data_IF_107963708856
#
_entry.id   IF_107963708856
#
_cell.length_a   1.000
_cell.length_b   1.000
_cell.length_c   1.000
_cell.angle_alpha   90.00
_cell.angle_beta   90.00
_cell.angle_gamma   90.00
#
_symmetry.space_group_name_H-M   'P 1'
#
loop_
_entity.id
_entity.type
_entity.pdbx_description
1 polymer ?
#
# COMPACT_ATOMS: atom_id res chain seq x y z
N UNK A 1 6.22 -3.42 -38.04
CA UNK A 1 6.30 -4.72 -36.37
C UNK A 1 6.43 -4.30 -35.26
N UNK A 2 6.27 -4.14 -34.18
CA UNK A 2 7.35 -3.75 -33.10
C UNK A 2 8.16 -5.00 -33.17
N UNK A 3 9.67 -4.44 -32.81
CA UNK A 3 10.69 -5.27 -32.66
C UNK A 3 10.96 -6.38 -31.05
N UNK A 4 10.95 -7.87 -31.81
CA UNK A 4 11.06 -8.63 -30.82
C UNK A 4 11.88 -8.66 -29.67
N UNK A 5 11.11 -8.28 -28.33
CA UNK A 5 12.15 -7.70 -27.05
C UNK A 5 12.77 -9.07 -27.09
N UNK A 6 14.35 -9.67 -27.45
CA UNK A 6 15.26 -10.47 -27.38
C UNK A 6 15.42 -10.61 -25.54
N UNK A 7 14.94 -11.73 -24.93
CA UNK A 7 15.34 -12.00 -23.69
C UNK A 7 17.10 -12.16 -23.87
N UNK A 8 17.95 -11.14 -22.94
CA UNK A 8 18.98 -11.44 -22.68
C UNK A 8 19.06 -12.41 -21.88
N UNK A 9 19.51 -14.02 -22.23
CA UNK A 9 19.68 -14.45 -20.56
C UNK A 9 20.87 -14.30 -20.03
N UNK A 10 20.80 -13.71 -18.89
CA UNK A 10 21.75 -13.45 -18.02
C UNK A 10 22.38 -14.71 -17.89
N UNK A 11 23.86 -14.09 -18.17
CA UNK A 11 25.29 -14.93 -18.02
C UNK A 11 25.60 -15.36 -16.74
N UNK A 12 25.27 -16.13 -16.09
CA UNK A 12 25.33 -16.92 -14.67
C UNK A 12 26.75 -16.61 -14.53
N UNK A 13 27.02 -15.73 -13.52
CA UNK A 13 28.47 -15.22 -12.93
C UNK A 13 29.00 -16.87 -12.76
N UNK A 14 29.88 -16.84 -13.49
CA UNK A 14 31.28 -18.53 -12.72
C UNK A 14 32.24 -17.67 -11.61
N UNK A 15 31.34 -17.35 -10.19
CA UNK A 15 32.11 -17.26 -8.49
C UNK A 15 31.77 -18.63 -8.26
N UNK A 16 33.00 -17.98 -7.06
CA UNK A 16 32.63 -19.38 -5.83
C UNK A 16 31.23 -19.23 -5.32
N UNK A 17 30.33 -20.17 -5.27
CA UNK A 17 29.44 -19.93 -4.43
C UNK A 17 28.99 -19.60 -3.24
N UNK A 18 30.00 -19.06 -2.38
CA UNK A 18 29.96 -18.78 -0.85
C UNK A 18 30.31 -17.18 -1.04
N UNK A 19 30.83 -16.74 -2.60
CA UNK A 19 30.70 -15.00 -2.59
C UNK A 19 29.46 -14.45 -3.16
N UNK A 20 29.27 -15.49 -4.07
CA UNK A 20 27.67 -15.31 -4.73
C UNK A 20 26.56 -15.21 -3.64
N UNK A 21 26.74 -16.13 -2.79
CA UNK A 21 25.89 -15.92 -1.07
C UNK A 21 25.95 -14.81 -0.46
N UNK A 22 26.87 -14.53 -0.15
CA UNK A 22 27.23 -12.71 0.47
C UNK A 22 27.20 -11.89 -0.48
N UNK A 23 27.52 -11.84 -1.66
CA UNK A 23 26.91 -10.55 -2.45
C UNK A 23 25.30 -10.64 -2.16
N UNK A 24 24.63 -12.01 -2.40
CA UNK A 24 22.95 -11.42 -2.44
C UNK A 24 22.38 -11.46 -0.99
N UNK A 25 23.22 -11.69 -0.34
CA UNK A 25 22.14 -11.26 1.58
C UNK A 25 22.97 -10.41 1.53
N UNK A 26 24.17 -9.37 1.10
CA UNK A 26 24.53 -8.08 1.53
C UNK A 26 23.24 -7.12 0.41
N UNK A 27 23.23 -7.70 -0.86
CA UNK A 27 21.75 -6.82 -1.76
C UNK A 27 20.78 -6.63 -1.25
N UNK A 28 20.38 -7.95 -0.41
CA UNK A 28 18.88 -8.50 0.31
C UNK A 28 18.64 -7.56 1.43
N UNK A 29 19.69 -7.44 2.18
CA UNK A 29 20.03 -6.50 3.40
C UNK A 29 19.69 -5.19 3.19
N UNK A 30 20.42 -4.88 1.72
CA UNK A 30 20.53 -3.06 1.95
C UNK A 30 18.90 -2.96 1.19
N UNK A 31 18.59 -3.70 0.30
CA UNK A 31 17.04 -3.19 0.27
C UNK A 31 16.05 -3.12 1.06
N UNK A 32 16.45 -4.51 2.34
CA UNK A 32 15.80 -4.16 3.53
C UNK A 32 15.79 -3.12 4.45
N UNK A 33 17.40 -2.65 4.53
CA UNK A 33 17.40 -1.14 4.76
C UNK A 33 16.41 0.04 4.53
N UNK A 34 17.04 -0.02 3.37
CA UNK A 34 15.95 0.80 2.13
C UNK A 34 14.64 0.99 2.16
N UNK A 35 14.05 -0.41 1.99
CA UNK A 35 12.72 -0.22 2.48
C UNK A 35 12.05 0.02 4.32
N UNK A 36 12.91 -0.57 5.05
CA UNK A 36 12.58 0.30 6.32
C UNK A 36 12.81 1.57 6.67
N UNK A 37 13.78 2.46 5.95
CA UNK A 37 14.32 3.60 6.25
C UNK A 37 13.34 4.54 5.74
N UNK A 38 12.83 3.92 4.28
CA UNK A 38 11.54 4.75 3.51
C UNK A 38 10.56 4.32 3.91
N UNK A 39 9.75 3.36 4.84
CA UNK A 39 8.61 2.97 5.50
C UNK A 39 8.93 4.02 7.11
N UNK A 40 9.97 4.15 7.95
CA UNK A 40 9.71 5.07 8.99
C UNK A 40 9.79 6.31 8.49
N UNK A 41 10.41 6.97 7.62
CA UNK A 41 10.04 7.87 7.42
C UNK A 41 8.93 9.00 6.55
N UNK A 42 8.18 7.51 6.38
CA UNK A 42 6.69 8.03 5.66
C UNK A 42 6.29 8.15 6.97
N UNK A 43 5.59 7.46 8.26
CA UNK A 43 5.07 7.49 9.49
C UNK A 43 6.14 8.63 9.98
N UNK A 44 6.79 8.73 10.35
CA UNK A 44 8.25 10.10 11.54
C UNK A 44 7.10 11.22 10.67
N UNK A 45 7.06 11.36 9.39
CA UNK A 45 6.41 12.95 9.00
C UNK A 45 4.81 12.69 8.99
N UNK A 46 4.61 11.37 9.81
CA UNK A 46 3.13 12.02 10.32
C UNK A 46 3.26 12.07 11.55
N UNK A 47 3.66 11.35 12.34
CA UNK A 47 3.67 11.38 13.84
C UNK A 47 4.86 12.75 13.93
N UNK A 48 4.91 13.30 13.59
CA UNK A 48 5.86 15.02 13.41
C UNK A 48 4.31 15.77 13.42
N UNK A 49 3.79 16.00 12.20
CA UNK A 49 2.70 16.82 12.47
C UNK A 49 1.87 16.16 13.31
N UNK A 50 1.18 15.34 13.18
CA UNK A 50 0.33 14.94 14.95
C UNK A 50 0.86 15.42 16.35
N UNK A 51 2.08 15.86 16.63
CA UNK A 51 2.73 15.97 17.46
C UNK A 51 2.79 17.71 17.67
N UNK A 52 3.12 17.92 16.26
CA UNK A 52 2.78 19.53 16.41
C UNK A 52 1.23 20.11 16.37
N UNK A 53 0.22 19.58 15.43
CA UNK A 53 -0.99 19.79 15.66
C UNK A 53 -1.62 19.50 17.55
N UNK A 54 -1.14 18.99 18.57
CA UNK A 54 -1.26 18.52 19.43
C UNK A 54 -0.99 19.69 20.32
N UNK A 55 0.43 19.86 20.33
CA UNK A 55 0.61 21.29 21.13
C UNK A 55 -0.05 22.48 20.67
N UNK A 56 -0.65 22.72 19.31
CA UNK A 56 -1.35 23.56 18.43
C UNK A 56 -2.76 23.85 18.95
N UNK A 57 -3.32 22.87 19.46
CA UNK A 57 -4.71 22.71 20.00
C UNK A 57 -4.44 23.31 21.67
N UNK A 58 -2.96 22.67 22.29
CA UNK A 58 -3.00 22.99 23.45
C UNK A 58 -2.99 24.14 23.77
N UNK A 59 -2.23 25.39 23.07
CA UNK A 59 -2.27 26.54 23.10
C UNK A 59 -2.97 27.30 22.59
N UNK A 60 -3.77 26.79 21.75
CA UNK A 60 -5.54 27.57 21.44
C UNK A 60 -6.86 27.02 22.79
N UNK A 61 -6.72 26.31 23.52
CA UNK A 61 -7.21 25.82 24.70
C UNK A 61 -6.51 26.81 25.88
N UNK A 62 -5.37 27.14 25.86
CA UNK A 62 -4.94 28.18 26.42
C UNK A 62 -5.51 29.27 26.30
N UNK A 63 -5.65 29.75 25.16
CA UNK A 63 -5.53 31.15 24.84
C UNK A 63 -7.25 31.55 25.07
N UNK A 64 -8.01 30.30 24.93
CA UNK A 64 -9.59 30.01 25.10
C UNK A 64 -9.69 30.17 26.57
N UNK A 65 -9.09 29.93 27.38
CA UNK A 65 -9.45 29.67 28.89
C UNK A 65 -9.07 30.97 29.24
N UNK A 66 -7.87 31.68 29.02
CA UNK A 66 -7.47 33.26 29.35
C UNK A 66 -8.47 34.35 28.92
N UNK A 67 -8.97 34.28 27.98
CA UNK A 67 -10.37 34.85 26.84
C UNK A 67 -11.54 34.57 27.92
N UNK A 68 -11.66 33.85 28.39
CA UNK A 68 -13.08 33.30 29.54
C UNK A 68 -12.44 34.05 30.74
N UNK A 69 -11.56 34.36 31.11
CA UNK A 69 -11.27 34.57 33.10
C UNK A 69 -11.28 36.43 32.92
N UNK A 70 -11.73 37.04 31.98
CA UNK A 70 -11.44 38.13 32.05
C UNK A 70 -11.97 39.33 33.21
N UNK A 71 -12.28 38.72 34.31
CA UNK A 71 -12.95 39.61 35.43
C UNK A 71 -12.26 39.59 36.73
N UNK A 72 -11.48 38.80 37.09
CA UNK A 72 -10.68 38.85 38.10
C UNK A 72 -9.17 39.03 38.14
N UNK A 73 -8.88 40.09 38.83
CA UNK A 73 -7.76 40.47 39.37
C UNK A 73 -5.99 39.57 39.69
N UNK A 74 -6.13 38.53 39.43
CA UNK A 74 -5.10 37.57 39.44
C UNK A 74 -3.72 37.66 38.71
N UNK A 75 -3.36 38.51 38.25
CA UNK A 75 -2.25 39.18 37.76
C UNK A 75 -0.84 38.07 37.99
N UNK A 76 -1.01 36.91 39.28
CA UNK A 76 0.03 36.07 39.14
C UNK A 76 -0.30 34.49 38.34
N UNK A 77 -1.40 34.62 38.04
CA UNK A 77 -2.34 33.40 37.26
C UNK A 77 -2.16 33.76 35.96
N UNK A 78 -2.23 35.12 35.57
CA UNK A 78 -1.80 34.61 33.64
C UNK A 78 -0.84 35.30 33.66
N UNK A 79 0.48 35.47 34.25
CA UNK A 79 1.78 35.42 33.93
C UNK A 79 2.49 34.00 33.96
N UNK A 80 1.33 33.46 34.58
CA UNK A 80 2.32 31.69 34.16
C UNK A 80 1.48 31.03 33.41
N UNK A 81 0.45 31.46 32.97
CA UNK A 81 -0.38 31.18 31.59
C UNK A 81 0.57 31.47 30.35
N UNK A 82 1.13 32.41 30.28
CA UNK A 82 1.48 33.57 29.42
C UNK A 82 3.22 32.41 29.47
N UNK A 83 3.94 32.62 30.74
CA UNK A 83 5.05 31.45 30.59
C UNK A 83 4.65 30.07 30.13
N UNK A 84 3.85 29.47 30.08
CA UNK A 84 3.00 27.89 29.70
C UNK A 84 3.07 28.17 28.07
N UNK A 85 2.47 29.16 27.74
CA UNK A 85 2.28 29.39 26.17
C UNK A 85 3.42 29.34 25.87
N UNK A 86 4.73 30.69 25.75
CA UNK A 86 6.05 30.75 25.57
C UNK A 86 7.00 29.46 25.01
N UNK A 87 6.47 28.82 26.59
CA UNK A 87 7.21 27.28 26.07
C UNK A 87 5.83 26.14 25.54
N UNK A 88 5.37 26.51 25.22
CA UNK A 88 4.53 25.25 24.04
C UNK A 88 5.04 26.46 22.73
N UNK A 89 4.90 27.35 22.38
CA UNK A 89 5.65 28.06 21.26
C UNK A 89 7.06 27.41 20.99
N UNK A 90 7.92 27.57 21.57
CA UNK A 90 9.57 27.03 22.08
C UNK A 90 9.46 25.97 21.51
N UNK A 91 8.19 24.70 22.35
CA UNK A 91 8.53 23.13 22.05
C UNK A 91 8.14 22.78 20.60
N UNK A 92 7.05 23.85 20.01
CA UNK A 92 6.50 24.06 18.41
C UNK A 92 7.52 24.23 17.49
N UNK A 93 8.46 25.47 17.73
CA UNK A 93 9.24 25.66 16.98
C UNK A 93 10.65 24.46 16.98
N UNK A 94 11.12 24.12 17.75
CA UNK A 94 12.06 22.66 18.17
C UNK A 94 11.36 21.63 17.51
N UNK A 95 9.90 21.42 17.14
CA UNK A 95 9.58 20.18 16.83
C UNK A 95 9.25 20.22 15.38
N UNK A 96 9.12 21.67 14.99
CA UNK A 96 9.47 22.26 13.38
C UNK A 96 10.48 21.35 12.82
N UNK A 97 11.67 22.44 13.42
CA UNK A 97 12.69 21.87 13.49
C UNK A 97 13.54 20.82 13.50
N UNK A 98 12.63 19.69 14.06
CA UNK A 98 13.30 18.40 14.24
C UNK A 98 13.88 17.87 13.21
N UNK A 99 14.80 17.18 12.80
CA UNK A 99 15.67 16.18 11.86
C UNK A 99 14.50 14.74 12.31
N UNK A 100 14.24 14.44 11.07
CA UNK A 100 13.43 12.82 10.53
C UNK A 100 14.70 11.78 10.78
N UNK A 101 15.51 12.25 10.43
CA UNK A 101 16.50 11.19 10.08
C UNK A 101 16.86 11.05 11.08
N UNK A 102 17.15 11.68 12.26
CA UNK A 102 17.57 11.30 14.03
C UNK A 102 16.78 10.51 14.21
N UNK A 103 15.70 10.14 14.14
CA UNK A 103 14.74 9.45 14.82
C UNK A 103 14.35 7.99 13.40
N UNK A 104 14.93 8.06 12.16
CA UNK A 104 15.21 7.46 11.98
C UNK A 104 16.16 5.81 11.98
N UNK A 105 17.15 6.98 12.05
CA UNK A 105 18.43 6.33 12.88
C UNK A 105 18.21 5.15 14.19
N UNK A 106 17.48 6.15 14.94
CA UNK A 106 17.08 5.77 16.50
C UNK A 106 16.62 4.44 16.60
N UNK A 107 15.14 4.45 15.55
CA UNK A 107 14.46 3.49 15.08
C UNK A 107 15.07 2.29 14.90
N UNK A 108 15.57 2.34 13.43
CA UNK A 108 16.34 1.43 13.06
C UNK A 108 17.75 1.07 14.47
N UNK A 109 18.46 1.35 14.90
CA UNK A 109 19.23 1.01 15.77
C UNK A 109 18.16 0.19 16.67
N UNK A 110 17.45 0.48 17.20
CA UNK A 110 16.46 -0.07 18.13
C UNK A 110 16.10 -1.64 17.86
N UNK A 111 15.58 -1.20 16.55
CA UNK A 111 15.17 -2.46 15.47
C UNK A 111 16.18 -3.77 15.56
N UNK A 112 17.29 -3.63 15.41
CA UNK A 112 18.71 -4.04 15.72
C UNK A 112 18.89 -4.50 14.04
N UNK A 113 18.23 -3.62 13.32
CA UNK A 113 18.73 -3.70 11.78
C UNK A 113 19.97 -2.56 11.53
N UNK A 114 20.11 -1.26 12.11
CA UNK A 114 21.55 -0.93 12.25
C UNK A 114 22.24 -1.56 13.17
N UNK A 115 23.18 -1.75 12.53
CA UNK A 115 24.43 -2.25 14.03
C UNK A 115 24.79 -1.23 14.16
N UNK A 116 25.41 -0.87 15.68
CA UNK A 116 26.11 0.27 16.03
C UNK A 116 27.30 -0.13 15.72
N UNK A 117 27.78 1.04 14.68
CA UNK A 117 29.23 0.97 14.14
C UNK A 117 29.64 1.51 15.29
N UNK A 118 30.23 0.47 15.98
CA UNK A 118 31.41 0.61 17.24
C UNK A 118 32.48 1.90 16.80
N UNK A 119 31.87 2.86 17.56
CA UNK A 119 32.63 4.02 17.79
C UNK A 119 34.34 3.51 17.54
N UNK A 120 34.44 3.32 16.22
CA UNK A 120 36.21 3.03 15.28
C UNK A 120 37.30 3.46 16.97
N UNK A 121 37.56 2.35 17.38
CA UNK A 121 38.46 2.92 18.73
C UNK A 121 39.49 3.22 18.09
N UNK A 122 40.15 5.05 18.65
CA UNK A 122 40.92 5.35 17.97
C UNK A 122 42.20 5.12 17.45
N UNK A 123 42.13 4.74 16.31
CA UNK A 123 44.01 4.29 15.56
C UNK A 123 43.84 5.76 15.55
N UNK A 124 44.58 6.45 16.12
CA UNK A 124 45.65 7.52 15.87
C UNK A 124 46.45 7.35 14.41
N UNK A 125 45.86 7.00 13.50
CA UNK A 125 46.65 7.40 12.17
C UNK A 125 46.52 8.96 11.73
N UNK A 126 47.86 9.78 11.59
CA UNK A 126 47.31 11.35 10.89
C UNK A 126 47.35 11.06 9.31
N UNK A 127 46.70 11.83 9.18
CA UNK A 127 46.25 12.31 7.68
C UNK A 127 44.87 11.60 6.98
N UNK A 128 43.90 12.41 6.92
CA UNK A 128 42.58 12.43 5.67
C UNK A 128 42.10 13.60 6.27
N UNK A 129 41.91 14.47 5.65
CA UNK A 129 41.30 15.99 5.67
C UNK A 129 40.06 15.96 5.27
N UNK A 130 39.41 15.01 5.33
CA UNK A 130 38.01 14.64 4.39
C UNK A 130 36.91 13.65 4.69
N UNK A 131 37.29 13.64 6.30
CA UNK A 131 35.87 13.02 7.32
C UNK A 131 35.18 13.14 7.74
N UNK A 132 33.37 13.39 7.06
CA UNK A 132 32.49 13.83 7.67
C UNK A 132 32.73 13.37 9.25
N UNK A 133 33.21 14.32 9.93
CA UNK A 133 32.60 13.85 10.88
C UNK A 133 31.62 13.75 11.55
N UNK A 134 30.97 12.48 11.58
CA UNK A 134 29.60 12.21 12.84
C UNK A 134 30.42 11.99 14.05
N UNK A 135 30.35 13.92 14.90
CA UNK A 135 30.41 13.89 16.01
C UNK A 135 29.37 13.22 16.84
N UNK A 136 29.18 12.76 17.75
CA UNK A 136 28.46 12.04 18.67
C UNK A 136 27.33 13.84 19.11
N UNK A 137 26.53 14.16 18.36
CA UNK A 137 26.01 14.98 18.74
C UNK A 137 25.21 14.88 19.99
N UNK A 138 25.75 15.41 20.90
CA UNK A 138 25.15 15.35 22.09
C UNK A 138 23.67 15.93 22.04
N UNK A 139 22.38 14.72 22.03
CA UNK A 139 21.39 14.93 21.42
C UNK A 139 20.56 15.88 23.25
N UNK A 140 20.15 16.95 22.56
CA UNK A 140 19.36 17.54 23.77
C UNK A 140 18.30 16.82 24.86
N UNK A 141 18.39 16.68 26.00
CA UNK A 141 17.33 15.75 26.65
C UNK A 141 15.68 15.96 26.22
N UNK A 142 15.56 17.13 25.71
CA UNK A 142 14.07 17.35 24.91
C UNK A 142 14.27 16.50 23.74
N UNK A 143 14.98 16.34 22.85
CA UNK A 143 15.18 15.86 21.84
C UNK A 143 15.17 14.15 21.92
N UNK A 144 15.77 13.55 23.11
CA UNK A 144 15.58 12.24 23.13
C UNK A 144 14.14 12.17 23.84
N UNK A 145 13.72 13.08 24.83
CA UNK A 145 12.14 12.56 25.03
C UNK A 145 11.47 12.83 24.11
N UNK A 146 11.37 13.78 23.21
CA UNK A 146 10.46 14.03 21.83
C UNK A 146 10.68 12.21 21.37
N UNK A 147 12.07 12.04 20.58
CA UNK A 147 12.29 10.13 20.26
C UNK A 147 11.26 9.81 21.05
N UNK A 148 11.42 9.33 22.14
CA UNK A 148 10.90 8.60 23.02
C UNK A 148 9.44 8.72 22.60
N UNK A 149 8.92 9.88 22.59
CA UNK A 149 7.48 9.93 22.76
C UNK A 149 7.12 9.50 21.02
N UNK A 150 7.95 9.98 20.27
CA UNK A 150 7.30 9.25 19.01
C UNK A 150 7.67 8.29 19.06
N UNK A 151 8.22 7.32 19.02
CA UNK A 151 8.52 5.71 19.02
C UNK A 151 7.06 5.27 19.78
N UNK A 152 6.47 5.69 20.79
CA UNK A 152 5.32 5.16 21.62
C UNK A 152 3.80 5.71 20.53
N UNK A 153 4.36 6.31 19.56
CA UNK A 153 2.53 6.49 18.82
C UNK A 153 2.66 5.28 18.01
N UNK A 154 1.20 5.09 18.06
CA UNK A 154 0.79 3.76 17.44
C UNK A 154 0.81 3.66 15.93
N UNK A 155 1.18 4.80 14.69
CA UNK A 155 1.75 4.31 13.62
C UNK A 155 3.04 3.94 13.78
N UNK A 156 3.86 4.63 14.92
CA UNK A 156 5.51 4.35 14.78
C UNK A 156 5.59 2.60 14.96
N UNK A 157 5.01 2.51 16.37
CA UNK A 157 5.21 1.08 16.61
C UNK A 157 4.36 -0.12 15.67
N UNK A 158 3.41 0.06 15.06
CA UNK A 158 3.07 -0.92 14.00
C UNK A 158 4.11 -0.77 12.73
N UNK A 159 4.50 0.57 12.51
CA UNK A 159 5.80 0.41 11.66
C UNK A 159 6.92 -0.61 11.94
N UNK A 160 7.52 -0.13 13.38
CA UNK A 160 8.83 -0.90 14.03
C UNK A 160 8.24 -2.58 13.77
N UNK A 161 7.07 -3.30 14.09
CA UNK A 161 6.80 -4.52 14.21
C UNK A 161 6.45 -5.36 13.13
N UNK A 162 6.33 -4.15 11.73
CA UNK A 162 6.21 -4.52 10.78
C UNK A 162 7.82 -4.69 10.10
N UNK A 163 8.58 -3.93 10.67
CA UNK A 163 10.10 -4.28 10.23
C UNK A 163 10.76 -4.94 10.91
N UNK A 164 10.36 -5.61 11.80
CA UNK A 164 10.79 -6.72 12.81
C UNK A 164 10.50 -7.84 12.31
N UNK A 165 8.92 -8.06 11.79
CA UNK A 165 8.68 -9.23 10.90
C UNK A 165 9.46 -9.57 9.82
N UNK A 166 10.01 -8.80 8.74
CA UNK A 166 10.54 -8.41 7.73
C UNK A 166 11.98 -9.02 8.37
N UNK A 167 12.52 -8.68 9.01
CA UNK A 167 13.62 -9.08 9.80
C UNK A 167 14.14 -10.39 10.00
N UNK A 168 13.09 -10.96 10.57
CA UNK A 168 12.66 -12.23 11.16
C UNK A 168 13.09 -13.10 9.77
N UNK A 169 12.05 -12.61 8.73
CA UNK A 169 11.97 -13.05 7.49
C UNK A 169 12.96 -13.16 6.42
N UNK A 170 14.63 -12.24 6.80
CA UNK A 170 15.15 -11.88 6.35
C UNK A 170 16.63 -13.27 7.16
N UNK A 171 16.56 -13.71 8.41
CA UNK A 171 17.43 -14.38 9.11
C UNK A 171 16.57 -15.42 8.67
N UNK A 172 15.61 -15.90 8.52
CA UNK A 172 14.76 -17.43 8.08
C UNK A 172 15.39 -17.53 6.48
N UNK A 173 15.63 -16.33 5.52
CA UNK A 173 15.85 -16.84 4.34
C UNK A 173 17.43 -17.03 4.41
N UNK A 174 18.32 -16.04 5.55
CA UNK A 174 19.90 -16.80 5.50
C UNK A 174 19.74 -17.74 5.85
N UNK A 175 19.41 -18.55 6.89
CA UNK A 175 19.62 -19.69 7.97
C UNK A 175 19.42 -20.80 6.65
N UNK A 176 18.21 -20.81 5.63
CA UNK A 176 18.58 -21.55 4.45
C UNK A 176 18.71 -22.00 4.17
N UNK A 177 19.42 -20.39 3.51
CA UNK A 177 20.40 -20.09 2.25
C UNK A 177 21.42 -21.08 2.89
N UNK A 178 22.58 -20.86 4.52
CA UNK A 178 23.18 -21.49 4.68
C UNK A 178 23.54 -22.77 4.53
N UNK A 179 22.26 -22.72 5.10
CA UNK A 179 21.81 -24.65 4.96
C UNK A 179 21.89 -25.49 3.61
N UNK A 180 21.64 -24.88 2.75
CA UNK A 180 21.81 -25.01 1.37
C UNK A 180 22.83 -25.03 0.96
N UNK A 181 24.29 -24.45 1.09
CA UNK A 181 25.45 -24.35 1.16
C UNK A 181 25.90 -25.63 1.82
N UNK A 182 25.88 -25.74 3.43
CA UNK A 182 26.09 -26.77 3.70
C UNK A 182 26.01 -28.11 3.44
N UNK A 183 25.03 -28.69 3.45
CA UNK A 183 24.47 -29.51 2.65
C UNK A 183 24.29 -30.29 1.12
N UNK A 184 24.68 -28.93 0.45
CA UNK A 184 24.74 -29.39 -1.15
C UNK A 184 23.31 -29.16 -1.31
N UNK A 185 22.38 -28.83 -1.18
CA UNK A 185 20.83 -28.71 -1.54
C UNK A 185 19.81 -29.91 -1.38
N UNK A 186 21.01 -30.85 -0.99
CA UNK A 186 20.26 -32.82 -0.69
C UNK A 186 18.99 -32.95 0.28
N UNK A 187 19.34 -31.80 0.97
CA UNK A 187 17.72 -32.23 1.78
C UNK A 187 16.92 -30.93 1.67
N UNK A 188 17.09 -29.97 0.82
CA UNK A 188 15.83 -29.44 0.29
C UNK A 188 14.53 -30.16 -0.20
N UNK A 189 15.04 -30.86 -0.74
CA UNK A 189 13.77 -31.36 -1.55
C UNK A 189 12.83 -32.27 -0.72
N UNK A 190 12.82 -32.90 0.32
CA UNK A 190 11.76 -33.44 1.36
C UNK A 190 10.93 -32.92 2.29
N UNK A 191 11.61 -31.64 2.97
CA UNK A 191 11.24 -30.44 3.85
C UNK A 191 10.12 -29.71 2.88
N UNK A 192 9.74 -29.40 1.47
CA UNK A 192 8.60 -28.74 1.07
C UNK A 192 7.88 -29.76 0.47
N UNK A 193 7.43 -30.84 0.43
CA UNK A 193 6.33 -31.73 0.28
C UNK A 193 5.59 -32.26 1.42
N UNK A 194 6.38 -32.24 2.51
CA UNK A 194 5.28 -32.30 3.54
C UNK A 194 4.70 -31.11 4.42
N UNK A 195 4.69 -29.78 4.31
CA UNK A 195 3.84 -28.41 4.13
C UNK A 195 2.40 -28.86 3.66
N UNK A 196 2.66 -29.27 2.05
CA UNK A 196 1.35 -29.47 1.45
C UNK A 196 0.59 -30.45 1.72
N UNK A 197 1.11 -31.37 2.13
CA UNK A 197 0.37 -32.82 2.16
C UNK A 197 -0.61 -32.89 3.19
N UNK A 198 -0.76 -32.77 4.28
CA UNK A 198 -2.14 -31.99 5.70
C UNK A 198 -3.09 -31.45 5.41
N UNK A 199 -2.75 -30.36 4.62
CA UNK A 199 -4.06 -29.31 4.40
C UNK A 199 -4.81 -29.54 3.28
N UNK A 200 -4.77 -31.25 2.89
CA UNK A 200 -5.87 -31.87 1.84
C UNK A 200 -6.85 -32.79 2.98
N UNK A 201 -6.51 -33.53 3.86
CA UNK A 201 -7.07 -34.49 4.32
C UNK A 201 -8.09 -33.81 5.22
N UNK A 202 -8.36 -32.62 5.58
CA UNK A 202 -9.13 -31.89 6.94
C UNK A 202 -10.59 -32.01 6.14
N UNK A 203 -11.46 -33.18 5.85
CA UNK A 203 -12.56 -33.26 5.35
C UNK A 203 -13.87 -31.99 6.08
N UNK A 204 -13.73 -31.43 5.50
CA UNK A 204 -15.07 -30.71 5.67
C UNK A 204 -16.09 -31.48 6.21
N UNK A 205 -16.21 -30.96 7.64
CA UNK A 205 -17.65 -31.30 8.72
C UNK A 205 -17.26 -29.96 9.44
N UNK A 206 -17.66 -28.86 8.70
CA UNK A 206 -18.14 -27.83 9.62
C UNK A 206 -19.43 -28.15 10.10
N UNK A 207 -20.02 -28.49 11.09
CA UNK A 207 -21.19 -28.39 11.76
C UNK A 207 -21.36 -26.77 12.02
N UNK A 208 -22.45 -26.91 11.57
CA UNK A 208 -23.53 -25.51 11.92
C UNK A 208 -23.51 -25.53 13.31
N UNK A 209 -23.32 -24.93 14.36
CA UNK A 209 -23.76 -24.65 15.66
C UNK A 209 -23.45 -23.27 15.46
N UNK A 210 -24.76 -22.66 16.22
CA UNK A 210 -24.44 -21.11 15.59
C UNK A 210 -24.44 -20.81 17.33
N UNK A 211 -23.31 -19.98 17.71
CA UNK A 211 -23.68 -19.28 18.69
C UNK A 211 -22.43 -17.85 18.25
N UNK A 212 -23.57 -16.83 18.25
CA UNK A 212 -23.34 -15.47 17.07
C UNK A 212 -24.18 -14.96 18.45
N UNK A 213 -23.57 -14.39 19.48
CA UNK A 213 -23.53 -13.94 20.58
C UNK A 213 -22.38 -13.52 20.94
N UNK A 214 -22.28 -11.86 20.29
CA UNK A 214 -21.11 -11.02 20.89
C UNK A 214 -20.42 -10.50 19.54
N UNK A 215 -21.06 -9.73 18.71
CA UNK A 215 -20.76 -9.04 17.86
C UNK A 215 -21.45 -7.68 18.03
N UNK A 216 -21.26 -7.14 19.23
CA UNK A 216 -20.93 -5.47 19.82
C UNK A 216 -19.66 -4.73 19.08
N UNK A 217 -19.41 -3.87 18.35
CA UNK A 217 -18.46 -3.41 18.21
C UNK A 217 -17.69 -3.13 17.40
N UNK A 218 -18.12 -1.95 16.33
CA UNK A 218 -17.54 -1.06 15.10
C UNK A 218 -18.59 -1.30 14.16
N UNK A 219 -19.37 -1.61 13.56
CA UNK A 219 -19.68 -1.07 12.37
C UNK A 219 -20.36 0.62 12.22
N UNK A 220 -19.62 1.37 12.32
CA UNK A 220 -19.39 2.83 12.62
C UNK A 220 -18.21 3.88 12.12
N UNK A 221 -17.22 3.02 10.82
CA UNK A 221 -16.75 3.83 10.43
C UNK A 221 -16.58 3.93 8.54
N UNK A 222 -17.55 4.76 8.56
CA UNK A 222 -18.48 4.79 7.06
C UNK A 222 -18.59 5.79 6.57
N UNK A 223 -19.55 6.79 7.50
CA UNK A 223 -20.74 7.77 7.29
C UNK A 223 -19.56 9.27 7.87
N UNK A 224 -18.72 9.08 7.90
CA UNK A 224 -18.02 10.74 8.45
C UNK A 224 -16.88 11.26 7.53
N UNK A 225 -17.24 11.03 6.14
CA UNK A 225 -16.11 11.57 5.30
C UNK A 225 -17.00 11.50 4.07
N UNK A 226 -18.82 12.25 4.04
CA UNK A 226 -19.67 13.38 3.27
C UNK A 226 -20.25 14.29 4.41
N UNK A 227 -19.48 14.70 5.13
CA UNK A 227 -19.90 16.12 5.37
C UNK A 227 -19.00 17.07 4.97
N UNK A 228 -19.37 18.37 4.78
CA UNK A 228 -19.19 19.33 4.77
C UNK A 228 -17.70 20.09 3.91
N UNK A 229 -18.51 20.39 2.61
CA UNK A 229 -17.86 22.09 2.10
C UNK A 229 -17.09 22.85 3.22
N UNK A 230 -16.48 23.24 3.80
CA UNK A 230 -16.52 24.56 4.24
C UNK A 230 -16.55 25.43 3.32
N UNK A 231 -17.08 26.19 3.93
CA UNK A 231 -17.02 27.65 3.01
C UNK A 231 -15.36 28.51 3.37
N UNK A 232 -15.04 28.89 2.15
CA UNK A 232 -13.69 29.42 2.20
C UNK A 232 -14.17 31.09 2.84
N UNK A 233 -14.43 31.22 4.04
CA UNK A 233 -14.35 32.58 4.11
C UNK A 233 -13.54 34.21 3.51
N UNK A 234 -14.26 34.17 2.60
CA UNK A 234 -13.52 35.89 1.78
C UNK A 234 -12.23 36.30 2.14
N UNK A 235 -11.68 36.54 4.08
CA UNK A 235 -11.10 37.72 4.23
C UNK A 235 -10.20 37.31 4.97
N UNK A 236 -9.38 36.48 4.20
CA UNK A 236 -7.52 36.23 4.41
C UNK A 236 -7.14 36.42 3.24
N UNK A 237 -7.16 37.84 2.87
CA UNK A 237 -6.13 38.84 2.00
C UNK A 237 -4.86 38.42 3.11
N UNK A 238 -4.10 37.55 2.24
CA UNK A 238 -2.37 37.92 2.44
C UNK A 238 -1.40 38.23 1.67
N UNK A 239 -1.49 39.69 2.36
CA UNK A 239 -0.91 40.83 1.82
C UNK A 239 0.57 40.48 2.17
N UNK A 240 1.44 40.80 1.16
CA UNK A 240 2.84 40.26 0.86
C UNK A 240 3.64 39.08 0.29
N UNK A 241 3.28 39.23 -1.11
CA UNK A 241 4.11 38.45 -1.76
C UNK A 241 4.56 39.44 -2.97
N UNK A 242 5.03 40.68 -2.82
CA UNK A 242 6.32 41.73 -3.45
C UNK A 242 7.32 40.99 -4.46
N UNK A 243 7.56 40.92 -5.47
CA UNK A 243 8.49 40.35 -6.29
C UNK A 243 8.86 39.67 -6.98
N UNK A 244 7.47 39.18 -8.29
CA UNK A 244 8.32 39.00 -9.32
C UNK A 244 7.97 39.86 -10.75
N UNK A 245 9.35 40.53 -11.13
CA UNK A 245 9.37 41.89 -12.07
C UNK A 245 8.52 41.37 -13.16
N UNK A 246 7.86 41.74 -13.83
CA UNK A 246 7.30 41.59 -15.28
C UNK A 246 8.81 41.66 -15.93
N UNK A 247 9.12 40.69 -16.38
CA UNK A 247 9.72 40.87 -17.95
C UNK A 247 8.73 40.90 -18.64
N UNK A 248 8.24 41.97 -19.85
CA UNK A 248 7.70 42.86 -20.66
C UNK A 248 8.90 42.20 -22.26
N UNK A 249 8.39 41.24 -22.87
CA UNK A 249 9.24 40.12 -23.59
C UNK A 249 8.60 39.52 -24.88
N UNK A 250 8.23 39.90 -26.06
CA UNK A 250 8.05 40.31 -27.17
C UNK A 250 7.13 38.09 -27.43
N UNK A 251 5.82 38.72 -27.82
CA UNK A 251 5.25 37.49 -28.93
C UNK A 251 6.44 37.30 -29.94
N UNK A 252 6.72 36.03 -29.40
CA UNK A 252 7.26 35.06 -30.39
C UNK A 252 6.65 33.60 -30.34
N UNK A 253 5.80 32.97 -31.37
CA UNK A 253 5.67 31.93 -31.40
C UNK A 253 6.37 30.11 -31.32
N UNK A 254 6.24 30.17 -29.53
CA UNK A 254 6.28 28.99 -29.06
C UNK A 254 5.42 27.98 -29.35
N UNK A 255 4.78 27.64 -30.37
CA UNK A 255 3.36 26.86 -30.32
C UNK A 255 4.13 25.22 -30.59
N UNK A 256 5.49 24.94 -30.32
CA UNK A 256 5.65 23.50 -30.75
C UNK A 256 6.51 23.10 -29.98
N UNK A 257 7.11 22.02 -29.52
CA UNK A 257 8.23 21.39 -28.99
C UNK A 257 7.77 21.25 -26.54
N UNK A 258 6.90 21.11 -25.94
CA UNK A 258 7.02 20.09 -25.06
C UNK A 258 5.98 19.04 -25.09
N UNK A 259 6.15 17.70 -25.96
CA UNK A 259 5.24 16.74 -25.89
C UNK A 259 5.77 16.26 -24.71
N UNK A 260 5.04 16.57 -23.40
CA UNK A 260 5.73 15.76 -22.20
C UNK A 260 5.06 14.44 -22.10
N UNK A 261 6.15 13.15 -21.94
CA UNK A 261 6.20 11.79 -21.66
C UNK A 261 4.96 11.72 -21.03
N UNK A 262 3.86 10.72 -22.26
CA UNK A 262 2.45 10.16 -21.30
C UNK A 262 3.30 9.22 -20.51
N UNK A 263 2.95 9.95 -19.22
CA UNK A 263 2.75 8.73 -17.86
C UNK A 263 2.17 7.72 -18.10
N UNK A 264 3.21 6.06 -17.91
CA UNK A 264 2.30 5.09 -18.34
C UNK A 264 1.41 4.80 -17.49
N UNK A 265 -0.26 5.11 -17.40
CA UNK A 265 -1.45 4.46 -16.46
C UNK A 265 -1.34 3.54 -15.55
N UNK A 266 -1.26 3.82 -14.23
CA UNK A 266 -0.77 2.75 -13.43
C UNK A 266 -2.07 1.50 -13.66
N UNK A 267 -1.61 0.19 -13.61
CA UNK A 267 -2.96 -0.46 -14.02
C UNK A 267 -3.16 -0.78 -13.03
N UNK A 268 -4.74 -0.22 -14.49
CA UNK A 268 -6.44 -0.59 -13.64
C UNK A 268 -7.23 1.01 -13.54
N UNK A 269 -6.20 2.37 -14.03
CA UNK A 269 -6.88 3.33 -13.51
C UNK A 269 -7.23 3.39 -15.06
N UNK A 270 -7.15 2.90 -16.47
CA UNK A 270 -8.01 2.84 -17.50
C UNK A 270 -9.38 2.12 -16.93
N UNK A 271 -10.00 1.23 -16.30
CA UNK A 271 -10.73 0.46 -15.39
C UNK A 271 -11.85 1.59 -14.53
N UNK A 272 -10.83 2.23 -13.96
CA UNK A 272 -11.86 3.50 -13.14
C UNK A 272 -12.16 4.60 -13.63
N UNK A 273 -11.04 4.91 -14.68
CA UNK A 273 -11.86 5.74 -16.00
C UNK A 273 -13.04 5.38 -16.71
N UNK A 274 -12.85 4.28 -17.20
CA UNK A 274 -13.99 3.45 -17.42
C UNK A 274 -15.41 3.16 -16.75
N UNK A 275 -15.24 2.60 -15.17
CA UNK A 275 -16.31 2.21 -14.70
C UNK A 275 -17.33 3.67 -14.30
N UNK A 276 -16.26 5.28 -13.88
CA UNK A 276 -16.38 6.32 -13.93
C UNK A 276 -17.18 6.82 -14.70
N UNK A 277 -16.86 6.85 -15.69
CA UNK A 277 -17.74 7.24 -17.46
C UNK A 277 -19.51 6.51 -17.60
N UNK A 278 -19.46 4.91 -16.90
CA UNK A 278 -20.28 4.05 -16.97
C UNK A 278 -21.29 4.08 -15.88
N UNK A 279 -20.92 4.93 -15.05
CA UNK A 279 -21.38 5.62 -13.86
C UNK A 279 -22.43 6.71 -14.14
N UNK A 280 -21.68 7.98 -14.87
CA UNK A 280 -22.01 9.39 -15.23
C UNK A 280 -23.10 8.97 -16.58
N UNK A 281 -22.71 8.22 -17.46
CA UNK A 281 -23.76 7.64 -18.40
C UNK A 281 -25.23 7.19 -17.71
N UNK A 282 -24.55 6.42 -17.44
CA UNK A 282 -26.19 5.76 -16.07
C UNK A 282 -27.24 7.02 -15.48
N UNK A 283 -26.14 7.79 -15.09
CA UNK A 283 -27.22 9.17 -14.41
C UNK A 283 -27.50 9.98 -15.45
N UNK A 284 -27.14 10.23 -16.53
CA UNK A 284 -27.63 10.87 -17.62
C UNK A 284 -29.00 10.54 -18.07
N UNK A 285 -29.02 9.16 -18.01
CA UNK A 285 -30.29 8.28 -18.57
C UNK A 285 -29.61 7.46 -20.19
N UNK A 286 -28.63 7.63 -20.44
CA UNK A 286 -27.80 7.20 -21.43
C UNK A 286 -27.40 5.64 -21.80
N UNK A 287 -27.99 4.96 -22.25
CA UNK A 287 -27.55 3.58 -22.27
C UNK A 287 -26.25 3.09 -22.21
N UNK A 288 -25.23 3.04 -21.94
CA UNK A 288 -23.85 2.81 -22.09
C UNK A 288 -23.69 1.93 -22.94
N UNK A 289 -23.61 2.07 -23.90
CA UNK A 289 -23.54 1.03 -25.08
C UNK A 289 -21.89 0.75 -25.32
N UNK A 290 -22.01 -0.39 -24.75
CA UNK A 290 -20.88 -1.65 -24.64
C UNK A 290 -20.26 -1.73 -25.80
N UNK A 291 -19.99 -1.18 -26.47
CA UNK A 291 -20.03 -1.28 -28.08
C UNK A 291 -18.54 -0.38 -28.41
N UNK A 292 -18.46 0.59 -28.01
CA UNK A 292 -17.42 1.32 -28.37
C UNK A 292 -16.18 1.36 -27.65
N UNK A 293 -15.64 0.20 -26.49
CA UNK A 293 -14.40 -0.32 -26.03
C UNK A 293 -14.25 -1.54 -25.98
N UNK A 294 -14.77 -2.23 -27.29
CA UNK A 294 -14.71 -3.53 -27.27
C UNK A 294 -13.61 -3.08 -29.19
N UNK A 295 -12.12 -3.04 -28.60
CA UNK A 295 -11.12 -3.21 -29.76
C UNK A 295 -12.10 -4.04 -30.94
N UNK A 296 -12.22 -3.35 -32.62
CA UNK A 296 -12.79 -4.22 -33.58
C UNK A 296 -11.57 -5.44 -33.40
N UNK A 297 -12.35 -6.59 -33.27
CA UNK A 297 -12.01 -8.21 -33.41
C UNK A 297 -12.01 -8.08 -35.13
N UNK A 298 -10.75 -8.28 -35.60
CA UNK A 298 -10.50 -8.51 -36.61
C UNK A 298 -11.71 -9.27 -37.27
N UNK A 299 -11.91 -8.69 -38.45
CA UNK A 299 -13.10 -9.78 -39.07
C UNK A 299 -12.70 -10.84 -39.51
N UNK A 300 -12.53 -12.20 -39.09
CA UNK A 300 -12.51 -13.36 -40.29
C UNK A 300 -13.70 -13.59 -41.31
N UNK A 301 -12.92 -13.55 -42.05
CA UNK A 301 -14.29 -13.55 -43.51
C UNK A 301 -14.77 -14.75 -43.44
N UNK A 302 -16.19 -14.92 -43.15
CA UNK A 302 -17.17 -15.72 -42.91
C UNK A 302 -17.89 -16.60 -43.97
N UNK A 303 -17.18 -17.16 -44.83
CA UNK A 303 -18.41 -17.94 -45.77
C UNK A 303 -19.57 -18.77 -45.31
N UNK A 304 -20.51 -18.06 -46.18
CA UNK A 304 -21.87 -18.90 -45.35
C UNK A 304 -22.30 -19.68 -45.73
N UNK A 305 -22.97 -20.25 -43.88
CA UNK A 305 -23.89 -21.59 -43.81
C UNK A 305 -24.67 -21.32 -42.75
N UNK A 306 -26.26 -20.96 -43.23
CA UNK A 306 -27.17 -21.60 -42.58
C UNK A 306 -27.57 -21.21 -41.33
N UNK A 307 -29.19 -20.83 -41.69
CA UNK A 307 -30.21 -20.34 -40.26
C UNK A 307 -30.06 -21.53 -38.68
N UNK A 308 -30.15 -20.73 -37.90
CA UNK A 308 -30.95 -21.23 -36.77
C UNK A 308 -30.26 -22.39 -35.93
N UNK A 309 -29.64 -22.05 -35.08
CA UNK A 309 -29.56 -22.68 -33.36
C UNK A 309 -29.18 -21.61 -32.52
N UNK A 310 -29.63 -21.57 -31.56
CA UNK A 310 -29.12 -20.04 -30.25
C UNK A 310 -28.06 -20.71 -29.63
N UNK A 311 -27.00 -21.12 -30.42
CA UNK A 311 -25.53 -21.90 -29.77
C UNK A 311 -25.30 -20.86 -28.58
N UNK A 312 -25.30 -21.52 -27.29
CA UNK A 312 -24.79 -21.25 -25.99
C UNK A 312 -22.83 -20.56 -26.36
N UNK A 313 -22.40 -19.83 -25.86
CA UNK A 313 -21.18 -19.53 -25.78
C UNK A 313 -20.10 -20.52 -25.40
N UNK A 314 -20.85 -22.03 -24.79
CA UNK A 314 -20.35 -23.18 -24.30
C UNK A 314 -19.95 -24.17 -25.01
N UNK A 315 -21.16 -24.19 -26.64
CA UNK A 315 -21.54 -25.11 -27.15
C UNK A 315 -22.25 -26.86 -26.83
N UNK A 316 -22.70 -26.17 -25.33
CA UNK A 316 -23.72 -27.43 -24.98
C UNK A 316 -24.53 -26.88 -24.76
N UNK A 317 -25.33 -28.28 -25.20
CA UNK A 317 -27.14 -28.27 -25.46
C UNK A 317 -27.79 -28.27 -23.72
N UNK A 318 -28.17 -27.53 -23.45
CA UNK A 318 -29.09 -26.91 -22.12
C UNK A 318 -30.44 -28.03 -22.22
N UNK A 319 -30.60 -29.07 -22.81
CA UNK A 319 -31.50 -30.41 -22.18
C UNK A 319 -30.68 -31.23 -21.56
N UNK A 320 -29.38 -31.37 -22.11
CA UNK A 320 -28.45 -32.43 -21.53
C UNK A 320 -27.62 -32.02 -19.96
N UNK A 321 -28.66 -32.77 -19.28
CA UNK A 321 -28.09 -33.21 -17.76
C UNK A 321 -26.83 -33.54 -17.21
N UNK A 322 -25.95 -32.89 -17.15
CA UNK A 322 -23.95 -33.32 -17.08
C UNK A 322 -23.82 -34.23 -15.72
N UNK A 323 -23.68 -35.31 -15.92
CA UNK A 323 -23.61 -36.30 -14.50
C UNK A 323 -22.11 -36.04 -13.90
N UNK A 324 -21.98 -35.71 -12.77
CA UNK A 324 -20.63 -35.43 -11.96
C UNK A 324 -19.30 -36.05 -12.56
N UNK A 325 -20.28 -37.69 -12.39
CA UNK A 325 -19.33 -38.97 -12.46
C UNK A 325 -18.49 -38.80 -13.95
N UNK A 326 -19.26 -38.06 -15.22
CA UNK A 326 -18.87 -38.30 -16.24
C UNK A 326 -17.33 -37.03 -16.69
N UNK A 327 -17.79 -36.02 -15.80
CA UNK A 327 -16.57 -34.79 -15.69
C UNK A 327 -15.56 -35.06 -15.16
N UNK A 328 -15.44 -36.10 -14.56
CA UNK A 328 -13.98 -36.54 -13.64
C UNK A 328 -13.46 -37.38 -15.05
N UNK A 329 -14.18 -38.11 -15.36
CA UNK A 329 -13.41 -38.93 -16.54
C UNK A 329 -13.25 -38.32 -17.88
N UNK A 330 -13.31 -37.03 -18.12
CA UNK A 330 -12.51 -35.98 -19.17
C UNK A 330 -11.37 -35.51 -18.99
N UNK A 331 -10.72 -35.98 -18.42
CA UNK A 331 -9.13 -35.68 -18.16
C UNK A 331 -8.22 -35.02 -18.83
N UNK A 332 -8.52 -34.86 -20.24
CA UNK A 332 -6.73 -35.22 -21.10
C UNK A 332 -8.03 -34.69 -22.71
N UNK A 333 -8.84 -35.11 -23.31
CA UNK A 333 -9.69 -34.84 -24.43
C UNK A 333 -10.55 -33.69 -24.46
N UNK A 334 -10.48 -33.17 -23.68
CA UNK A 334 -11.14 -31.61 -23.64
C UNK A 334 -10.76 -30.53 -24.96
N UNK A 335 -9.63 -30.87 -25.19
CA UNK A 335 -8.79 -30.27 -26.41
C UNK A 335 -9.61 -30.80 -27.79
N UNK A 336 -9.83 -31.27 -27.72
CA UNK A 336 -9.98 -31.83 -29.54
C UNK A 336 -11.20 -32.50 -29.87
N UNK A 337 -12.28 -32.46 -29.13
CA UNK A 337 -13.96 -32.38 -29.47
C UNK A 337 -14.52 -30.82 -29.46
N UNK A 338 -13.67 -30.26 -29.17
CA UNK A 338 -14.59 -28.69 -28.99
C UNK A 338 -15.57 -28.85 -27.51
N UNK A 339 -15.43 -29.47 -26.61
CA UNK A 339 -15.91 -29.59 -25.02
C UNK A 339 -15.36 -28.79 -24.78
N UNK A 340 -16.52 -27.97 -23.69
CA UNK A 340 -15.93 -26.92 -22.53
C UNK A 340 -14.81 -27.23 -21.34
N UNK A 341 -13.89 -26.35 -21.32
CA UNK A 341 -12.84 -27.16 -20.47
C UNK A 341 -13.27 -27.42 -19.21
N UNK A 342 -12.89 -28.04 -18.77
CA UNK A 342 -13.37 -28.70 -17.22
C UNK A 342 -13.50 -28.38 -16.30
N UNK A 343 -12.96 -26.84 -16.32
CA UNK A 343 -13.14 -26.20 -15.13
C UNK A 343 -14.55 -25.23 -15.27
N UNK A 344 -15.12 -24.81 -16.27
CA UNK A 344 -16.44 -24.55 -16.90
C UNK A 344 -17.11 -25.65 -16.44
N UNK A 345 -17.53 -26.76 -16.87
CA UNK A 345 -18.05 -27.88 -16.50
C UNK A 345 -18.18 -27.73 -15.34
N UNK A 346 -17.70 -27.69 -14.76
CA UNK A 346 -17.48 -28.06 -13.10
C UNK A 346 -18.46 -26.58 -12.18
N UNK A 347 -18.18 -25.42 -12.87
CA UNK A 347 -18.55 -24.58 -12.47
C UNK A 347 -20.46 -24.63 -12.92
N UNK A 348 -20.45 -24.93 -13.87
CA UNK A 348 -21.86 -25.19 -14.67
C UNK A 348 -22.71 -26.41 -13.64
N UNK A 349 -22.00 -27.63 -13.43
CA UNK A 349 -22.56 -28.53 -12.62
C UNK A 349 -22.89 -28.22 -10.86
N UNK A 350 -21.75 -27.13 -10.46
CA UNK A 350 -22.22 -26.43 -9.60
C UNK A 350 -23.45 -25.71 -9.37
N UNK A 351 -23.58 -24.63 -10.28
CA UNK A 351 -24.74 -24.21 -10.35
C UNK A 351 -26.18 -25.03 -10.49
N UNK A 352 -26.13 -25.55 -10.77
CA UNK A 352 -27.01 -26.42 -10.48
C UNK A 352 -27.40 -27.60 -10.13
N UNK A 353 -26.48 -28.14 -9.33
CA UNK A 353 -26.60 -28.71 -8.16
C UNK A 353 -26.86 -27.73 -6.63
N UNK A 354 -26.50 -26.35 -6.73
CA UNK A 354 -26.72 -25.69 -5.64
C UNK A 354 -27.98 -24.88 -5.65
N UNK A 355 -28.60 -24.94 -6.54
CA UNK A 355 -29.97 -24.30 -6.91
C UNK A 355 -30.25 -23.06 -6.95
N UNK A 356 -28.59 -22.36 -6.72
CA UNK A 356 -28.63 -20.75 -6.82
C UNK A 356 -28.85 -20.42 -8.11
N UNK A 357 -29.77 -20.39 -8.64
CA UNK A 357 -30.51 -19.18 -9.32
C UNK A 357 -30.27 -18.15 -8.96
N UNK A 358 -30.29 -16.97 -10.05
CA UNK A 358 -30.16 -15.84 -9.57
C UNK A 358 -31.34 -15.83 -8.67
N UNK A 359 -31.33 -15.59 -7.57
CA UNK A 359 -32.59 -15.24 -6.51
C UNK A 359 -32.95 -14.10 -6.59
N UNK A 360 -34.27 -13.58 -6.65
CA UNK A 360 -34.79 -12.46 -7.41
C UNK A 360 -34.73 -11.73 -6.00
N UNK A 361 -33.69 -10.56 -6.48
CA UNK A 361 -33.82 -10.36 -5.11
C UNK A 361 -35.39 -9.14 -4.64
N UNK A 362 -35.94 -10.17 -3.60
CA UNK A 362 -37.48 -9.72 -2.75
C UNK A 362 -37.28 -8.37 -1.86
N UNK A 363 -36.30 -7.71 -1.96
CA UNK A 363 -35.99 -6.46 -1.16
C UNK A 363 -37.36 -5.17 -1.42
N UNK A 364 -38.14 -5.05 -0.71
CA UNK A 364 -38.94 -4.02 -0.67
C UNK A 364 -38.21 -2.94 -0.45
N UNK A 365 -38.62 -1.82 -1.73
CA UNK A 365 -38.18 -0.73 -1.92
C UNK A 365 -38.38 0.14 -1.00
N UNK A 366 -37.60 0.93 0.19
CA UNK A 366 -37.97 1.69 1.12
C UNK A 366 -37.79 2.80 0.62
N UNK A 367 -39.07 3.42 0.54
CA UNK A 367 -38.72 4.79 -0.09
C UNK A 367 -39.01 5.43 1.13
N UNK A 368 -38.71 6.65 1.83
CA UNK A 368 -38.44 7.77 2.68
C UNK A 368 -39.45 8.99 2.15
N UNK A 369 -40.76 8.75 2.30
CA UNK A 369 -41.83 10.16 2.39
C UNK A 369 -41.03 11.18 3.47
#
# INVERSE_FOLDING_TARGET
MPPKRRFYKKKKKSGDPEEIHKEEAASKYSSLIFQSKKAIRKEAKVVKSFECQKIIRKIKSLKDEDAAKNSNDDSKVEAAAKDQMDQLDEKLKTLKDFDIDHLVHEVLRKAGIEEKEESPEKKEDDNDDNATKNEAVELDDFTKKLIKSMMKHKRMSSALESIREKLIDYNTWLARKEDFLKNGGKNAKESDKTVKSDDKRAGKKRGRDLDLEGHDGGAGMFIESLSGHIAVDEDDVLEGYEGFEAYDGEEDDIDDYIAQPKKRNRPGQRQRKAKAMAIEAREAGRHWDNSINRRKKKKRVDEDFGANKHESASGLDKSKEINVAEVAKMGKDWKEEGKAHPSWAAREAQKAKSGLGIVAFAGKKITFD
#
